data_IF_537626341904
#
_entry.id   IF_537626341904
#
_cell.length_a   1.000
_cell.length_b   1.000
_cell.length_c   1.000
_cell.angle_alpha   90.00
_cell.angle_beta   90.00
_cell.angle_gamma   90.00
#
_symmetry.space_group_name_H-M   'P 1'
#
loop_
_entity.id
_entity.type
_entity.pdbx_description
1 polymer ?
#
# COMPACT_ATOMS: atom_id res chain seq x y z
N UNK A 1 16.84 34.01 -11.82
CA UNK A 1 15.40 33.19 -11.68
C UNK A 1 15.85 31.96 -11.81
N UNK A 2 16.44 31.19 -13.52
CA UNK A 2 16.22 30.04 -13.74
C UNK A 2 17.05 29.09 -12.60
N UNK A 3 18.31 29.65 -11.98
CA UNK A 3 19.14 29.00 -12.11
C UNK A 3 18.87 28.49 -9.91
N UNK A 4 18.12 29.74 -8.98
CA UNK A 4 17.21 29.54 -8.29
C UNK A 4 16.04 28.05 -8.11
N UNK A 5 15.42 28.09 -9.26
CA UNK A 5 14.62 27.03 -9.57
C UNK A 5 15.16 25.81 -9.83
N UNK A 6 16.20 25.69 -10.28
CA UNK A 6 17.09 24.25 -11.03
C UNK A 6 17.81 24.06 -9.43
N UNK A 7 17.75 24.69 -8.33
CA UNK A 7 19.18 24.36 -7.12
C UNK A 7 17.53 23.79 -6.29
N UNK A 8 16.31 24.62 -5.90
CA UNK A 8 15.41 24.09 -5.28
C UNK A 8 14.77 22.81 -5.44
N UNK A 9 14.63 22.58 -6.71
CA UNK A 9 14.09 21.42 -7.60
C UNK A 9 14.94 20.45 -7.37
N UNK A 10 16.37 20.84 -7.49
CA UNK A 10 17.32 19.36 -7.24
C UNK A 10 17.65 19.37 -5.67
N UNK A 11 17.18 20.74 -4.78
CA UNK A 11 17.52 19.88 -3.34
C UNK A 11 16.30 18.97 -2.92
N UNK A 12 14.92 19.79 -3.29
CA UNK A 12 13.84 19.27 -2.66
C UNK A 12 13.38 17.82 -3.27
N UNK A 13 14.33 17.18 -4.51
CA UNK A 13 14.17 15.96 -4.57
C UNK A 13 15.49 15.07 -4.33
N UNK A 14 16.31 15.82 -3.94
CA UNK A 14 17.72 15.08 -3.51
C UNK A 14 17.32 14.98 -1.57
N UNK A 15 16.58 15.37 -0.80
CA UNK A 15 16.06 15.59 0.39
C UNK A 15 15.23 14.07 0.53
N UNK A 16 14.52 13.53 -0.41
CA UNK A 16 14.07 12.29 -0.84
C UNK A 16 14.80 11.02 -0.70
N UNK A 17 16.38 11.20 -1.06
CA UNK A 17 17.23 10.15 -1.20
C UNK A 17 17.35 9.52 -0.36
N UNK A 18 18.15 9.90 1.03
CA UNK A 18 18.13 9.61 1.96
C UNK A 18 16.97 8.61 3.01
N UNK A 19 15.88 9.02 3.16
CA UNK A 19 14.54 8.66 3.30
C UNK A 19 13.34 7.49 2.63
N UNK A 20 13.59 7.59 1.11
CA UNK A 20 13.47 6.66 0.30
C UNK A 20 15.00 5.55 0.64
N UNK A 21 16.01 5.53 0.68
CA UNK A 21 16.79 4.29 0.78
C UNK A 21 16.78 3.72 2.30
N UNK A 22 16.47 4.44 3.12
CA UNK A 22 16.49 3.86 4.55
C UNK A 22 14.81 3.14 4.73
N UNK A 23 14.28 3.55 3.94
CA UNK A 23 12.67 2.84 3.93
C UNK A 23 13.05 1.68 3.20
N UNK A 24 13.67 1.90 1.97
CA UNK A 24 13.71 0.19 0.71
C UNK A 24 14.48 -0.58 1.71
N UNK A 25 15.62 -0.08 2.60
CA UNK A 25 16.76 -1.03 3.33
C UNK A 25 15.65 -1.57 4.48
N UNK A 26 14.88 -0.98 4.82
CA UNK A 26 13.91 -1.07 6.13
C UNK A 26 12.60 -2.40 5.27
N UNK A 27 12.70 -1.61 4.17
CA UNK A 27 11.31 -3.17 3.61
C UNK A 27 12.17 -4.42 3.34
N UNK A 28 13.46 -4.62 3.33
CA UNK A 28 14.13 -5.72 2.79
C UNK A 28 14.18 -6.89 4.40
N UNK A 29 14.06 -5.88 5.53
CA UNK A 29 13.94 -6.69 6.76
C UNK A 29 12.97 -7.10 7.09
N UNK A 30 11.40 -6.92 6.32
CA UNK A 30 10.23 -7.41 6.29
C UNK A 30 10.04 -8.95 6.17
N UNK A 31 10.43 -9.86 6.80
CA UNK A 31 10.43 -11.40 6.74
C UNK A 31 8.78 -12.09 5.87
N UNK A 32 9.88 -12.18 4.59
CA UNK A 32 8.30 -12.88 3.92
C UNK A 32 8.04 -14.65 4.36
N UNK A 33 6.81 -14.51 4.88
CA UNK A 33 6.52 -15.95 4.97
C UNK A 33 6.19 -16.25 4.28
N UNK A 34 7.25 -17.73 3.73
CA UNK A 34 7.25 -18.37 2.51
C UNK A 34 5.48 -19.36 2.50
N UNK A 35 4.96 -18.74 1.19
CA UNK A 35 3.70 -19.30 0.96
C UNK A 35 2.43 -18.56 1.97
N UNK A 36 2.72 -17.46 1.91
CA UNK A 36 1.48 -16.60 2.77
C UNK A 36 1.37 -15.33 1.43
N UNK A 37 -0.27 -15.78 0.17
CA UNK A 37 -0.58 -15.17 -0.60
C UNK A 37 -0.72 -13.79 -0.18
N UNK A 38 -1.31 -13.58 1.37
CA UNK A 38 -1.80 -12.25 1.72
C UNK A 38 -0.29 -11.18 1.73
N UNK A 39 0.61 -11.85 1.58
CA UNK A 39 2.16 -11.16 1.80
C UNK A 39 2.69 -11.16 0.34
N UNK A 40 2.12 -11.40 -0.47
CA UNK A 40 2.62 -11.44 -2.13
C UNK A 40 3.21 -9.80 -2.23
N UNK A 41 2.28 -8.77 -2.44
CA UNK A 41 2.33 -7.55 -2.49
C UNK A 41 3.52 -6.65 -2.00
N UNK A 42 4.34 -7.40 -1.02
CA UNK A 42 5.11 -6.59 -0.53
C UNK A 42 6.48 -6.70 -1.33
N UNK A 43 6.39 -7.64 -1.89
CA UNK A 43 7.54 -8.15 -3.62
C UNK A 43 7.37 -6.79 -4.30
N UNK A 44 6.31 -6.24 -4.54
CA UNK A 44 6.11 -5.21 -5.63
C UNK A 44 6.74 -4.11 -4.73
N UNK A 45 5.84 -4.05 -3.48
CA UNK A 45 6.04 -2.87 -2.70
C UNK A 45 8.14 -2.44 -2.61
N UNK A 46 8.66 -3.33 -2.48
CA UNK A 46 10.09 -3.66 -2.59
C UNK A 46 10.34 -3.09 -3.84
N UNK A 47 10.15 -3.54 -4.95
CA UNK A 47 10.71 -2.84 -6.22
C UNK A 47 10.56 -1.97 -6.49
N UNK A 48 9.13 -1.30 -6.26
CA UNK A 48 8.54 0.28 -5.92
C UNK A 48 9.75 1.26 -5.37
N UNK A 49 9.93 0.83 -4.01
CA UNK A 49 10.97 1.46 -3.32
C UNK A 49 12.10 1.52 -3.96
N UNK A 50 12.95 0.40 -4.52
CA UNK A 50 14.24 0.07 -5.50
C UNK A 50 14.20 1.18 -6.29
N UNK A 51 13.13 1.18 -7.36
CA UNK A 51 12.83 1.76 -8.20
C UNK A 51 12.80 3.57 -8.24
N UNK A 52 12.07 3.67 -6.65
CA UNK A 52 12.07 5.09 -6.61
C UNK A 52 13.60 5.42 -6.02
N UNK A 53 13.97 5.21 -5.15
CA UNK A 53 15.39 5.17 -4.67
C UNK A 53 16.67 5.12 -6.17
N UNK A 54 16.35 4.57 -6.96
CA UNK A 54 17.00 4.64 -8.44
C UNK A 54 16.73 6.05 -9.25
N UNK A 55 15.10 6.53 -8.95
CA UNK A 55 15.00 7.50 -9.90
C UNK A 55 15.31 8.81 -9.47
N UNK A 56 14.96 9.10 -8.06
CA UNK A 56 15.46 9.92 -7.10
C UNK A 56 16.97 10.49 -7.13
N UNK A 57 17.86 9.27 -7.22
CA UNK A 57 19.24 9.61 -6.93
C UNK A 57 19.96 10.24 -8.03
N UNK A 58 19.17 9.09 -9.67
CA UNK A 58 19.67 9.92 -11.19
C UNK A 58 18.90 11.27 -10.72
N UNK A 59 17.91 11.43 -10.31
CA UNK A 59 17.56 12.66 -10.51
C UNK A 59 18.58 14.00 -10.35
N UNK A 60 19.04 13.79 -9.02
CA UNK A 60 19.43 14.36 -8.19
C UNK A 60 20.91 14.60 -8.65
N UNK A 61 21.63 13.45 -9.20
CA UNK A 61 23.01 13.73 -9.57
C UNK A 61 22.93 14.62 -11.05
N UNK A 62 21.50 14.58 -11.73
CA UNK A 62 21.95 15.07 -13.17
C UNK A 62 21.74 16.55 -12.58
N UNK A 63 20.74 16.65 -11.36
CA UNK A 63 20.49 18.29 -10.96
C UNK A 63 21.86 18.65 -10.90
N UNK A 64 22.36 18.13 -10.04
CA UNK A 64 23.78 18.82 -9.15
C UNK A 64 24.65 18.75 -9.95
N UNK A 65 25.05 17.79 -10.91
CA UNK A 65 25.91 17.66 -12.39
C UNK A 65 25.43 19.39 -12.88
N UNK A 66 23.96 19.30 -13.35
CA UNK A 66 23.54 20.75 -14.42
C UNK A 66 24.37 21.95 -13.26
N UNK A 67 24.29 21.83 -12.35
CA UNK A 67 24.38 23.14 -11.46
C UNK A 67 25.74 23.49 -11.52
N UNK A 68 27.26 21.76 -11.71
CA UNK A 68 28.44 22.30 -11.22
C UNK A 68 28.52 22.82 -12.67
N UNK A 69 28.32 22.35 -14.06
CA UNK A 69 28.87 22.80 -15.25
C UNK A 69 28.51 24.44 -15.62
N UNK A 70 26.77 24.89 -15.58
CA UNK A 70 26.60 25.93 -15.83
C UNK A 70 27.31 27.05 -14.62
N UNK A 71 27.66 26.61 -13.63
CA UNK A 71 28.56 27.22 -12.58
C UNK A 71 30.18 27.44 -12.56
N UNK A 72 30.65 26.07 -13.02
CA UNK A 72 32.32 26.47 -13.48
C UNK A 72 32.59 26.17 -14.89
N UNK A 73 31.68 26.53 -15.77
CA UNK A 73 32.14 26.63 -16.99
C UNK A 73 33.07 25.71 -17.77
N UNK A 74 33.06 24.15 -16.95
CA UNK A 74 34.21 22.98 -16.86
C UNK A 74 33.89 22.00 -18.34
N UNK A 75 32.90 22.03 -19.05
CA UNK A 75 32.86 20.94 -19.99
C UNK A 75 32.25 21.01 -21.29
N UNK A 76 32.38 21.05 -22.47
CA UNK A 76 31.50 21.00 -23.83
C UNK A 76 30.57 20.30 -23.78
N UNK A 77 29.73 22.08 -24.12
CA UNK A 77 28.03 22.13 -23.91
C UNK A 77 27.70 20.52 -24.28
N UNK A 78 28.08 19.68 -25.43
CA UNK A 78 27.67 18.74 -26.37
C UNK A 78 27.95 17.46 -25.78
N UNK A 79 28.50 17.40 -24.92
CA UNK A 79 28.91 16.03 -24.56
C UNK A 79 28.20 16.22 -23.20
N UNK A 80 27.73 16.88 -22.29
CA UNK A 80 26.93 17.39 -21.48
C UNK A 80 25.44 17.44 -21.53
N UNK A 81 25.42 17.59 -22.56
CA UNK A 81 23.66 17.30 -23.43
C UNK A 81 23.20 16.11 -23.01
N UNK A 82 24.07 15.74 -24.03
CA UNK A 82 23.54 14.09 -24.11
C UNK A 82 23.67 13.76 -22.60
N UNK A 83 24.78 13.58 -21.95
CA UNK A 83 25.16 12.65 -20.77
C UNK A 83 23.22 13.05 -19.94
N UNK A 84 23.35 14.44 -19.45
CA UNK A 84 22.45 15.04 -18.83
C UNK A 84 20.93 14.28 -19.01
N UNK A 85 20.74 14.37 -20.51
CA UNK A 85 19.68 14.12 -21.07
C UNK A 85 19.11 12.30 -21.36
N UNK A 86 20.48 11.87 -21.13
CA UNK A 86 20.46 9.98 -21.00
C UNK A 86 20.17 10.23 -19.66
N UNK A 87 20.64 10.43 -18.38
CA UNK A 87 20.24 10.54 -16.78
C UNK A 87 19.32 11.22 -16.67
N UNK A 88 18.48 11.79 -16.89
CA UNK A 88 16.93 12.37 -16.82
C UNK A 88 15.98 11.55 -17.47
N UNK A 89 16.46 10.61 -18.11
CA UNK A 89 15.95 9.53 -19.16
C UNK A 89 15.56 9.01 -18.17
N UNK A 90 16.89 8.22 -17.59
CA UNK A 90 16.93 7.00 -16.89
C UNK A 90 16.03 7.18 -15.81
N UNK A 91 16.13 8.17 -15.03
CA UNK A 91 15.42 8.89 -13.83
C UNK A 91 13.96 9.11 -14.13
N UNK A 92 13.47 8.98 -15.32
CA UNK A 92 12.05 9.31 -15.74
C UNK A 92 11.13 7.56 -16.52
N UNK A 93 12.21 6.85 -16.71
CA UNK A 93 11.90 5.58 -16.49
C UNK A 93 11.58 5.00 -15.52
N UNK A 94 12.36 5.14 -14.44
CA UNK A 94 12.28 4.32 -13.21
C UNK A 94 11.15 4.98 -12.19
N UNK A 95 10.99 6.09 -12.48
CA UNK A 95 9.48 7.18 -12.12
C UNK A 95 8.86 5.94 -12.15
N UNK A 96 8.49 5.90 -13.45
CA UNK A 96 7.34 5.25 -14.48
C UNK A 96 7.43 3.59 -13.73
N UNK A 97 8.59 3.22 -13.57
CA UNK A 97 8.36 1.47 -12.81
C UNK A 97 7.90 1.80 -11.47
N UNK A 98 8.21 2.47 -11.03
CA UNK A 98 8.07 3.30 -9.50
C UNK A 98 6.09 2.96 -9.50
N UNK A 99 5.65 3.85 -10.53
CA UNK A 99 4.76 4.04 -10.52
C UNK A 99 3.59 2.49 -11.23
N UNK A 100 3.81 1.98 -11.67
CA UNK A 100 3.66 0.12 -12.16
C UNK A 100 3.76 -0.65 -11.43
N UNK A 101 4.51 -0.23 -10.42
CA UNK A 101 4.61 -1.17 -8.84
C UNK A 101 4.01 -0.90 -8.18
N UNK A 102 3.62 0.47 -7.81
CA UNK A 102 2.79 0.95 -7.03
C UNK A 102 1.14 0.37 -7.16
N UNK A 103 1.30 0.70 -8.59
CA UNK A 103 -0.36 -0.05 -9.10
C UNK A 103 -0.73 -1.54 -8.85
N UNK A 104 0.73 -2.23 -9.17
CA UNK A 104 0.93 -3.89 -8.90
C UNK A 104 0.37 -4.20 -6.90
N UNK A 105 1.18 -3.15 -6.23
CA UNK A 105 0.93 -3.50 -5.13
C UNK A 105 -0.40 -3.32 -4.73
N UNK A 106 -0.96 -1.93 -5.00
CA UNK A 106 -2.48 -1.32 -4.40
C UNK A 106 -3.54 -2.55 -4.89
N UNK A 107 -3.09 -3.10 -6.38
CA UNK A 107 -4.04 -4.52 -6.92
C UNK A 107 -3.99 -5.66 -5.64
N UNK A 108 -2.88 -6.19 -5.34
CA UNK A 108 -2.44 -7.02 -4.85
C UNK A 108 -2.57 -6.96 -2.98
N UNK A 109 -2.55 -5.65 -2.74
CA UNK A 109 -3.18 -5.23 -1.36
C UNK A 109 -4.12 -5.77 -1.36
N UNK A 110 -5.23 -5.32 -2.05
CA UNK A 110 -6.85 -5.25 -2.39
C UNK A 110 -7.47 -6.50 -2.03
N UNK A 111 -6.63 -7.06 -3.00
CA UNK A 111 -6.61 -8.75 -2.80
C UNK A 111 -6.54 -9.19 -1.96
N UNK A 112 -5.40 -8.82 -0.96
CA UNK A 112 -4.71 -9.52 0.47
C UNK A 112 -5.41 -9.72 1.42
N UNK A 113 -6.23 -7.86 1.39
CA UNK A 113 -7.34 -7.71 2.04
C UNK A 113 -9.01 -8.40 1.61
N UNK A 114 -8.65 -8.86 0.50
CA UNK A 114 -10.50 -9.80 0.29
C UNK A 114 -9.90 -11.13 0.80
N UNK A 115 -8.92 -11.46 0.46
CA UNK A 115 -8.46 -13.14 1.31
C UNK A 115 -8.55 -13.17 2.64
N UNK A 116 -7.76 -12.20 3.44
CA UNK A 116 -8.18 -12.00 4.70
C UNK A 116 -9.50 -11.96 5.21
N UNK A 117 -10.36 -11.81 4.29
CA UNK A 117 -11.53 -11.21 5.18
C UNK A 117 -12.94 -12.51 4.53
N UNK A 118 -12.65 -12.84 3.02
CA UNK A 118 -13.44 -14.15 2.40
C UNK A 118 -13.06 -15.38 2.44
N UNK A 119 -11.65 -15.42 3.01
CA UNK A 119 -10.77 -16.70 2.18
C UNK A 119 -10.45 -17.00 1.12
N UNK A 120 -10.49 -18.09 0.27
CA UNK A 120 -10.11 -18.36 -1.02
C UNK A 120 -10.61 -17.01 -2.25
N UNK A 121 -9.64 -17.17 -3.24
CA UNK A 121 -9.66 -15.76 -3.80
C UNK A 121 -11.37 -16.06 -4.75
N UNK A 122 -12.41 -15.42 -5.05
CA UNK A 122 -13.53 -15.48 -5.65
C UNK A 122 -12.88 -15.63 -7.29
N UNK A 123 -13.60 -15.99 -8.35
CA UNK A 123 -13.26 -16.47 -9.72
C UNK A 123 -13.00 -14.79 -10.22
N UNK A 124 -14.25 -14.10 -10.02
CA UNK A 124 -13.81 -12.67 -10.41
C UNK A 124 -12.89 -12.01 -10.08
N UNK A 125 -12.38 -12.04 -9.02
CA UNK A 125 -11.43 -11.02 -8.48
C UNK A 125 -10.34 -11.98 -8.76
N UNK A 126 -9.59 -13.01 -9.15
CA UNK A 126 -8.76 -13.64 -9.81
C UNK A 126 -8.57 -13.02 -11.64
N UNK A 127 -9.64 -12.91 -11.43
CA UNK A 127 -10.00 -11.90 -13.25
C UNK A 127 -9.22 -10.75 -13.53
N UNK A 128 -9.50 -9.88 -12.29
CA UNK A 128 -8.91 -8.41 -12.10
C UNK A 128 -7.89 -8.83 -11.88
N UNK A 129 -7.08 -9.61 -10.98
CA UNK A 129 -5.93 -9.66 -10.95
C UNK A 129 -4.99 -10.04 -11.54
N UNK A 130 -5.57 -10.71 -12.45
CA UNK A 130 -4.86 -10.91 -13.99
C UNK A 130 -4.95 -10.28 -15.03
N UNK A 131 -5.94 -9.07 -15.09
CA UNK A 131 -6.04 -8.66 -15.95
C UNK A 131 -4.86 -7.29 -15.63
N UNK A 132 -5.25 -6.37 -13.91
CA UNK A 132 -4.15 -5.72 -13.52
C UNK A 132 -2.39 -6.49 -14.00
N UNK A 133 -2.45 -7.65 -13.75
CA UNK A 133 -0.99 -7.91 -13.88
C UNK A 133 -0.25 -8.14 -15.45
N UNK A 134 -1.73 -8.26 -16.54
CA UNK A 134 -1.02 -7.92 -18.09
C UNK A 134 -0.98 -6.80 -18.08
N UNK A 135 -1.74 -5.83 -17.61
CA UNK A 135 -1.68 -4.51 -17.66
C UNK A 135 -0.90 -3.73 -17.38
N UNK A 136 0.10 -4.05 -16.17
CA UNK A 136 1.55 -3.51 -15.67
C UNK A 136 2.37 -4.13 -16.79
N UNK A 137 2.67 -5.37 -17.44
CA UNK A 137 3.77 -5.82 -18.42
C UNK A 137 3.04 -4.75 -19.38
N UNK A 138 2.22 -4.43 -19.95
CA UNK A 138 1.84 -3.60 -21.52
C UNK A 138 2.60 -2.33 -20.81
N UNK A 139 1.95 -1.77 -19.56
CA UNK A 139 2.95 -0.57 -19.73
C UNK A 139 4.33 -0.61 -19.26
N UNK A 140 4.76 -1.65 -19.25
CA UNK A 140 6.06 -1.86 -18.43
C UNK A 140 6.98 -1.77 -19.81
N UNK A 141 6.65 -2.86 -21.20
CA UNK A 141 6.97 -2.50 -22.05
C UNK A 141 7.03 -1.08 -22.99
N UNK A 142 5.35 -0.11 -22.94
CA UNK A 142 5.51 0.61 -23.24
C UNK A 142 6.31 1.99 -22.59
N UNK A 143 6.56 1.61 -21.68
CA UNK A 143 7.90 2.42 -20.97
C UNK A 143 9.28 1.89 -21.57
N UNK A 144 9.58 1.19 -21.48
CA UNK A 144 11.11 0.55 -22.36
C UNK A 144 11.14 1.04 -23.29
N UNK A 145 9.74 0.75 -24.21
CA UNK A 145 9.63 1.37 -25.72
C UNK A 145 10.23 2.92 -26.26
N UNK A 146 8.99 3.69 -24.72
CA UNK A 146 9.56 5.26 -25.28
C UNK A 146 10.72 5.52 -24.76
N UNK A 147 11.94 4.57 -23.68
CA UNK A 147 12.85 4.83 -23.49
C UNK A 147 13.99 4.43 -24.63
N UNK A 148 13.57 3.54 -25.42
CA UNK A 148 14.65 3.27 -26.34
C UNK A 148 14.50 4.28 -27.52
N UNK A 149 13.02 4.66 -27.64
CA UNK A 149 12.71 5.81 -28.64
C UNK A 149 13.61 7.24 -28.13
N UNK A 150 13.64 7.25 -26.91
CA UNK A 150 13.76 8.43 -26.56
C UNK A 150 15.71 9.16 -27.11
N UNK A 151 15.98 7.68 -26.36
CA UNK A 151 17.60 7.43 -26.97
C UNK A 151 17.85 7.51 -28.52
N UNK A 152 17.42 7.23 -29.45
CA UNK A 152 17.21 7.31 -30.48
C UNK A 152 17.04 9.45 -30.99
N UNK A 153 16.01 9.28 -30.25
CA UNK A 153 16.14 10.68 -30.29
C UNK A 153 17.52 11.63 -30.39
N UNK A 154 17.82 11.29 -28.60
CA UNK A 154 18.72 12.22 -28.30
C UNK A 154 20.84 11.91 -29.21
N UNK A 155 20.43 10.32 -29.77
CA UNK A 155 21.63 10.17 -30.24
C UNK A 155 21.82 10.56 -32.06
N UNK A 156 20.68 10.21 -31.95
CA UNK A 156 20.34 10.70 -33.92
C UNK A 156 20.16 11.84 -34.04
N UNK A 157 19.73 13.00 -33.11
CA UNK A 157 18.70 14.30 -33.48
C UNK A 157 17.74 14.36 -34.61
N UNK A 158 17.20 13.11 -34.10
CA UNK A 158 15.83 13.01 -35.28
C UNK A 158 14.58 13.50 -35.03
N UNK A 159 14.59 14.72 -35.27
CA UNK A 159 12.83 15.84 -34.56
C UNK A 159 11.52 15.33 -34.84
N UNK A 160 11.49 14.88 -35.54
CA UNK A 160 9.94 13.81 -36.04
C UNK A 160 10.15 12.69 -35.51
N UNK A 161 10.82 12.02 -34.48
CA UNK A 161 10.51 10.98 -34.02
C UNK A 161 10.36 11.39 -32.58
N UNK A 162 10.85 12.56 -32.00
CA UNK A 162 10.60 13.21 -30.89
C UNK A 162 9.18 13.58 -30.64
N UNK A 163 8.01 14.45 -31.37
CA UNK A 163 6.73 14.65 -31.34
C UNK A 163 6.23 13.00 -31.27
N UNK A 164 6.55 12.03 -31.87
CA UNK A 164 6.06 10.61 -31.60
C UNK A 164 6.13 9.95 -30.47
N UNK A 165 7.53 10.29 -29.87
CA UNK A 165 8.08 9.88 -28.80
C UNK A 165 7.13 11.08 -27.06
N UNK A 166 6.80 12.09 -27.42
CA UNK A 166 5.96 12.96 -26.63
C UNK A 166 4.50 12.49 -26.36
N UNK A 167 4.04 12.37 -27.30
CA UNK A 167 2.76 11.77 -27.73
C UNK A 167 2.48 9.90 -26.99
N UNK A 168 3.50 9.47 -27.37
CA UNK A 168 3.46 7.82 -26.40
C UNK A 168 3.94 8.11 -24.85
N UNK A 169 4.26 9.09 -24.84
CA UNK A 169 4.87 9.29 -23.34
C UNK A 169 3.74 10.21 -22.36
N UNK A 170 2.36 10.73 -22.89
CA UNK A 170 1.23 11.44 -22.91
C UNK A 170 0.63 10.32 -22.55
N UNK A 171 0.43 9.26 -23.78
CA UNK A 171 -0.37 8.03 -23.76
C UNK A 171 -0.10 7.40 -22.42
N UNK A 172 0.86 6.86 -21.65
CA UNK A 172 1.58 6.19 -20.85
C UNK A 172 1.19 6.94 -19.52
N UNK A 173 0.94 8.00 -19.70
CA UNK A 173 0.67 9.21 -18.29
C UNK A 173 -0.55 8.98 -18.00
N UNK A 174 -1.60 9.63 -19.35
CA UNK A 174 -3.32 9.16 -19.38
C UNK A 174 -3.38 7.39 -18.97
N UNK A 175 -2.67 6.47 -19.30
CA UNK A 175 -3.21 5.33 -18.87
C UNK A 175 -2.44 4.76 -17.72
N UNK A 176 -1.66 5.42 -16.90
CA UNK A 176 -1.55 5.23 -15.35
C UNK A 176 -2.72 6.12 -14.67
N UNK A 177 -2.84 7.27 -14.60
CA UNK A 177 -4.16 7.99 -14.40
C UNK A 177 -5.30 7.28 -14.52
N UNK A 178 -5.41 6.87 -15.75
CA UNK A 178 -6.61 6.00 -15.79
C UNK A 178 -6.51 4.17 -14.77
N UNK A 179 -5.98 3.84 -14.71
CA UNK A 179 -5.35 2.76 -13.51
C UNK A 179 -5.65 3.38 -12.32
N UNK A 180 -4.96 4.76 -12.05
CA UNK A 180 -4.90 5.31 -10.65
C UNK A 180 -6.87 5.87 -10.62
N UNK A 181 -7.38 5.69 -11.61
CA UNK A 181 -8.87 6.20 -11.04
C UNK A 181 -9.62 4.94 -10.69
N UNK A 182 -9.28 3.96 -11.69
CA UNK A 182 -9.78 2.83 -11.91
C UNK A 182 -9.73 2.07 -10.66
N UNK A 183 -8.76 2.31 -9.89
CA UNK A 183 -8.42 1.61 -8.90
C UNK A 183 -9.00 2.07 -7.10
N UNK A 184 -9.84 3.30 -7.69
CA UNK A 184 -10.25 4.25 -6.51
C UNK A 184 -11.59 3.15 -5.94
N UNK A 185 -12.79 3.35 -7.00
CA UNK A 185 -13.91 2.23 -6.63
C UNK A 185 -13.69 1.43 -5.89
N UNK A 186 -12.64 0.81 -6.57
CA UNK A 186 -12.33 -1.12 -5.94
C UNK A 186 -12.27 -0.93 -4.42
N UNK A 187 -10.99 -0.09 -4.21
CA UNK A 187 -10.92 0.30 -2.92
C UNK A 187 -11.52 0.67 -1.70
N UNK A 188 -12.46 1.70 -2.50
CA UNK A 188 -13.98 2.39 -1.57
C UNK A 188 -14.76 0.85 -1.60
N UNK A 189 -15.04 0.17 -2.36
CA UNK A 189 -15.55 -0.60 -2.20
C UNK A 189 -15.76 -1.76 -1.35
N UNK A 190 -14.41 -2.14 -0.93
CA UNK A 190 -13.65 -2.94 0.34
C UNK A 190 -14.01 -2.38 1.60
N UNK A 191 -13.54 -0.72 1.70
CA UNK A 191 -14.43 0.22 3.23
C UNK A 191 -15.52 -0.12 3.17
N UNK A 192 -16.54 -0.21 2.00
CA UNK A 192 -18.14 -0.07 2.65
C UNK A 192 -18.69 -1.80 2.74
N UNK A 193 -17.64 -2.82 2.24
CA UNK A 193 -17.69 -4.28 2.73
C UNK A 193 -16.60 -4.41 3.83
N UNK A 194 -16.45 -3.54 4.53
CA UNK A 194 -15.24 -4.03 5.80
C UNK A 194 -16.33 -3.90 6.66
N UNK A 195 -17.22 -3.82 7.32
CA UNK A 195 -18.27 -3.34 8.38
C UNK A 195 -17.49 -4.01 9.46
N UNK A 196 -17.52 -5.77 9.04
CA UNK A 196 -17.12 -6.78 10.12
C UNK A 196 -16.65 -7.69 9.31
N UNK A 197 -15.05 -8.17 10.09
CA UNK A 197 -14.57 -7.57 11.23
C UNK A 197 -13.51 -6.09 10.75
N UNK A 198 -13.49 -5.52 12.22
CA UNK A 198 -12.90 -4.16 12.46
C UNK A 198 -11.11 -4.11 11.94
N UNK A 199 -10.96 -4.96 12.03
CA UNK A 199 -9.43 -5.05 11.97
C UNK A 199 -9.05 -4.81 10.58
N UNK A 200 -9.93 -5.09 9.11
CA UNK A 200 -9.75 -5.40 8.02
C UNK A 200 -9.70 -4.02 7.02
N UNK A 201 -10.88 -2.82 8.24
CA UNK A 201 -10.85 -1.41 7.92
C UNK A 201 -9.89 -0.47 7.83
N UNK A 202 -9.31 -0.33 8.67
CA UNK A 202 -7.95 -0.07 8.67
C UNK A 202 -7.35 0.11 7.33
N UNK A 203 -6.58 -0.85 7.16
CA UNK A 203 -6.01 -1.49 5.66
C UNK A 203 -6.83 -0.83 4.44
N UNK A 204 -8.13 -0.99 4.69
CA UNK A 204 -9.17 -0.22 3.41
C UNK A 204 -9.05 0.84 3.48
N UNK A 205 -9.00 1.91 4.45
CA UNK A 205 -8.90 3.35 4.65
C UNK A 205 -7.62 3.57 4.09
N UNK A 206 -6.69 3.21 4.29
CA UNK A 206 -5.20 3.31 4.20
C UNK A 206 -5.06 3.21 2.26
N UNK A 207 -5.48 1.97 2.09
CA UNK A 207 -5.62 1.86 0.71
C UNK A 207 -6.18 2.82 -0.31
N UNK A 208 -7.72 3.31 0.36
CA UNK A 208 -8.11 4.95 -0.19
C UNK A 208 -7.31 5.77 -0.40
N UNK A 209 -6.91 6.27 0.86
CA UNK A 209 -5.65 7.24 1.02
C UNK A 209 -4.39 7.18 -0.28
N UNK A 210 -3.80 5.69 -0.35
CA UNK A 210 -3.02 5.61 -1.24
C UNK A 210 -3.32 5.49 -2.65
N UNK A 211 -4.48 5.83 -3.28
CA UNK A 211 -5.40 5.55 -4.41
C UNK A 211 -5.22 7.19 -5.18
N UNK A 212 -5.81 7.66 -3.95
CA UNK A 212 -5.97 9.47 -3.89
C UNK A 212 -4.81 9.84 -4.02
N UNK A 213 -3.69 9.71 -3.16
CA UNK A 213 -2.32 9.80 -3.56
C UNK A 213 -1.57 9.77 -4.76
N UNK A 214 -1.85 8.77 -5.19
CA UNK A 214 -1.74 8.10 -6.66
C UNK A 214 -2.04 8.53 -7.73
N UNK A 215 -3.32 9.62 -7.38
CA UNK A 215 -3.90 10.45 -8.73
C UNK A 215 -3.62 11.63 -8.68
N UNK A 216 -3.32 12.30 -7.63
CA UNK A 216 -2.55 13.48 -7.83
C UNK A 216 -1.06 13.82 -8.98
N UNK A 217 -0.30 12.91 -9.01
CA UNK A 217 0.90 12.98 -9.83
C UNK A 217 0.29 12.99 -11.26
N UNK A 218 -0.52 11.58 -11.40
CA UNK A 218 -0.54 11.90 -12.73
C UNK A 218 -1.59 12.67 -13.08
N UNK A 219 -2.64 13.11 -12.47
CA UNK A 219 -3.89 14.46 -12.79
C UNK A 219 -2.73 16.11 -13.32
N UNK A 220 -2.16 15.62 -12.17
CA UNK A 220 -0.91 16.74 -12.62
C UNK A 220 -0.08 17.07 -13.93
N UNK A 221 0.50 15.54 -14.10
CA UNK A 221 1.23 15.40 -15.07
C UNK A 221 0.06 15.68 -16.32
N UNK A 222 -0.92 14.94 -16.43
CA UNK A 222 -1.79 14.87 -17.81
C UNK A 222 -2.10 16.94 -18.19
N UNK A 223 -2.74 17.67 -16.85
CA UNK A 223 -2.42 18.93 -16.69
C UNK A 223 -1.29 19.62 -17.28
N UNK A 224 -0.26 19.20 -16.93
CA UNK A 224 0.68 19.67 -17.43
C UNK A 224 1.13 19.21 -18.95
N UNK A 225 1.08 18.29 -19.75
CA UNK A 225 1.12 17.64 -20.85
C UNK A 225 0.01 18.49 -21.76
N UNK A 226 -0.99 18.71 -20.91
CA UNK A 226 -2.12 19.45 -21.56
C UNK A 226 -2.15 20.54 -22.12
N UNK A 227 -1.36 21.86 -21.10
CA UNK A 227 -0.96 23.11 -21.20
C UNK A 227 0.42 23.05 -21.75
N UNK A 228 1.97 22.22 -21.11
CA UNK A 228 2.88 22.70 -21.91
C UNK A 228 3.61 21.64 -22.54
N UNK A 229 2.72 20.78 -22.83
CA UNK A 229 3.49 19.54 -23.71
C UNK A 229 2.55 19.18 -25.23
N UNK A 230 1.30 20.25 -25.65
CA UNK A 230 0.83 19.92 -26.43
C UNK A 230 0.42 18.60 -27.38
N UNK A 231 -0.91 18.12 -26.61
CA UNK A 231 -1.48 16.67 -27.06
C UNK A 231 -2.08 16.74 -28.38
N UNK A 232 -1.82 18.10 -29.39
CA UNK A 232 -1.87 18.23 -30.76
C UNK A 232 -1.95 19.97 -31.08
N UNK A 233 -1.31 20.43 -30.35
CA UNK A 233 -1.56 21.93 -30.66
C UNK A 233 -0.16 22.64 -30.08
N UNK A 234 0.16 23.94 -30.77
CA UNK A 234 1.72 24.88 -30.33
C UNK A 234 1.73 24.61 -28.63
N UNK A 235 2.78 24.11 -27.94
CA UNK A 235 3.29 24.33 -26.31
C UNK A 235 3.15 25.66 -26.22
N UNK A 236 2.95 25.83 -25.26
CA UNK A 236 3.17 27.48 -24.65
C UNK A 236 4.77 27.45 -24.32
N UNK A 237 5.54 28.11 -25.21
CA UNK A 237 6.91 28.66 -24.60
C UNK A 237 7.20 29.00 -23.42
N UNK A 238 6.01 29.48 -22.44
CA UNK A 238 6.43 30.18 -21.87
C UNK A 238 5.91 28.92 -20.09
N UNK A 239 6.63 27.93 -19.58
CA UNK A 239 6.30 27.62 -18.29
C UNK A 239 6.70 28.39 -16.91
N UNK A 240 5.87 28.76 -16.30
CA UNK A 240 5.39 29.80 -14.92
C UNK A 240 6.17 29.23 -14.24
N UNK A 241 7.11 30.08 -13.38
CA UNK A 241 8.25 29.99 -12.31
C UNK A 241 7.54 29.01 -11.32
N UNK A 242 6.78 28.97 -10.84
CA UNK A 242 6.53 28.02 -9.74
C UNK A 242 6.12 26.83 -9.75
N UNK A 243 5.87 26.29 -11.08
CA UNK A 243 5.19 24.69 -11.76
C UNK A 243 6.91 24.32 -11.66
N UNK A 244 8.02 24.73 -11.51
CA UNK A 244 9.63 24.32 -11.56
C UNK A 244 9.42 24.15 -9.89
N UNK A 245 8.78 24.33 -8.82
CA UNK A 245 9.10 24.02 -7.17
C UNK A 245 7.27 23.24 -7.10
N UNK A 246 6.03 23.17 -8.05
CA UNK A 246 5.35 21.87 -7.47
C UNK A 246 5.03 21.18 -8.46
N UNK A 247 6.07 20.99 -9.70
CA UNK A 247 6.28 19.53 -9.90
C UNK A 247 7.01 18.53 -9.27
N UNK A 248 8.26 18.85 -8.55
CA UNK A 248 9.14 17.88 -8.31
C UNK A 248 8.12 17.69 -6.72
N UNK A 249 7.22 18.53 -6.35
CA UNK A 249 6.72 17.98 -5.00
C UNK A 249 5.23 17.02 -5.37
N UNK A 250 5.04 17.66 -6.78
CA UNK A 250 3.48 16.38 -7.08
C UNK A 250 3.87 15.09 -7.23
N UNK A 251 5.32 15.29 -8.32
CA UNK A 251 5.65 13.91 -8.68
C UNK A 251 6.55 13.25 -8.16
N UNK A 252 7.32 13.38 -7.14
CA UNK A 252 8.14 12.62 -6.01
C UNK A 252 7.48 12.64 -4.43
N UNK A 253 7.31 13.29 -4.26
CA UNK A 253 6.57 13.53 -2.76
C UNK A 253 5.27 12.57 -2.83
N UNK A 254 4.56 12.73 -3.56
CA UNK A 254 2.88 12.06 -4.02
C UNK A 254 3.74 10.88 -3.92
N UNK A 255 4.38 9.68 -4.37
CA UNK A 255 4.28 8.38 -4.58
C UNK A 255 5.53 7.95 -3.38
N UNK A 256 6.57 9.27 -2.53
CA UNK A 256 7.51 8.71 -1.55
C UNK A 256 6.03 8.74 -0.32
N UNK A 257 4.86 9.49 -0.03
CA UNK A 257 4.47 9.83 0.63
C UNK A 257 3.30 8.59 0.59
N UNK A 258 3.07 7.77 -0.26
CA UNK A 258 2.15 6.86 -0.88
C UNK A 258 3.24 5.66 -0.83
N UNK A 259 3.94 5.54 -0.93
CA UNK A 259 5.12 4.23 -0.07
C UNK A 259 5.23 4.26 1.51
N UNK A 260 5.48 5.54 1.35
CA UNK A 260 5.79 5.45 3.31
C UNK A 260 4.40 4.76 3.69
N UNK A 261 3.01 5.46 3.60
CA UNK A 261 1.49 4.47 4.06
C UNK A 261 1.64 2.92 3.48
N UNK A 262 2.18 3.01 2.50
CA UNK A 262 2.12 1.10 2.28
C UNK A 262 3.04 0.32 2.97
N UNK A 263 4.50 0.85 2.98
CA UNK A 263 4.93 0.57 4.26
C UNK A 263 4.83 0.25 6.12
N UNK A 264 4.17 1.22 6.16
CA UNK A 264 3.84 1.46 7.06
C UNK A 264 2.88 0.40 7.91
N UNK A 265 1.50 -0.07 6.55
CA UNK A 265 0.94 -1.06 5.98
C UNK A 265 1.35 -2.08 6.42
N UNK A 266 2.48 -2.59 5.96
CA UNK A 266 3.49 -3.49 5.47
C UNK A 266 4.14 -3.57 7.38
N UNK A 267 4.28 -2.97 7.66
CA UNK A 267 5.47 -3.32 9.21
C UNK A 267 4.21 -3.51 9.98
N UNK A 268 2.86 -3.06 10.25
CA UNK A 268 1.71 -3.06 11.56
C UNK A 268 1.41 -4.54 11.37
N UNK A 269 1.88 -5.23 12.53
CA UNK A 269 2.22 -6.68 12.78
C UNK A 269 0.53 -6.77 13.48
N UNK A 270 -0.62 -6.10 12.98
CA UNK A 270 -2.07 -6.43 13.11
C UNK A 270 -2.52 -7.73 13.66
N UNK A 271 -1.81 -8.46 14.94
CA UNK A 271 -2.53 -9.53 15.50
C UNK A 271 -3.62 -10.46 14.40
N UNK A 272 -2.67 -11.29 14.05
CA UNK A 272 -3.28 -12.47 12.74
C UNK A 272 -3.67 -11.67 11.39
N UNK A 273 -3.82 -10.47 11.41
CA UNK A 273 -4.65 -9.97 9.48
C UNK A 273 -3.12 -10.09 8.89
N UNK A 274 -2.27 -10.38 9.07
CA UNK A 274 -1.17 -10.53 8.01
C UNK A 274 -0.82 -11.74 8.33
N UNK A 275 -0.59 -12.42 9.25
CA UNK A 275 -0.68 -14.03 9.50
C UNK A 275 -1.55 -15.09 9.05
N UNK A 276 -1.69 -14.97 7.32
CA UNK A 276 -2.10 -16.16 7.65
C UNK A 276 -1.52 -17.80 8.31
N UNK A 277 -1.31 -17.48 9.38
CA UNK A 277 -0.98 -18.64 10.24
C UNK A 277 -2.58 -18.74 10.50
N UNK A 278 -3.70 -19.96 9.94
CA UNK A 278 -5.02 -19.82 10.33
C UNK A 278 -4.39 -20.91 12.24
N UNK A 279 -4.85 -20.03 12.83
CA UNK A 279 -4.66 -21.16 13.85
C UNK A 279 -5.35 -22.75 13.61
N UNK A 280 -4.22 -23.48 13.13
CA UNK A 280 -4.08 -24.92 12.85
C UNK A 280 -4.02 -24.87 15.06
N UNK A 281 -4.61 -24.02 15.83
CA UNK A 281 -5.17 -24.59 16.89
C UNK A 281 -6.07 -25.98 16.57
N UNK A 282 -5.08 -26.95 16.67
CA UNK A 282 -6.56 -28.50 16.44
C UNK A 282 -7.17 -28.43 16.75
N UNK A 283 -8.31 -27.18 17.00
CA UNK A 283 -9.41 -27.21 17.74
C UNK A 283 -10.62 -27.13 16.43
N UNK A 284 -10.10 -26.36 15.59
CA UNK A 284 -11.08 -26.66 14.55
C UNK A 284 -10.94 -27.74 13.32
N UNK A 285 -9.68 -28.56 13.87
CA UNK A 285 -9.78 -29.84 13.31
C UNK A 285 -10.57 -30.75 13.91
N UNK A 286 -10.31 -30.71 15.66
CA UNK A 286 -11.37 -31.39 16.49
C UNK A 286 -12.38 -31.19 16.04
N UNK A 287 -13.56 -29.96 15.46
CA UNK A 287 -14.70 -29.11 15.35
C UNK A 287 -15.13 -29.63 14.47
N UNK A 288 -14.31 -29.57 13.14
CA UNK A 288 -14.73 -30.59 12.11
C UNK A 288 -14.76 -31.94 12.17
N UNK A 289 -14.04 -32.58 12.76
CA UNK A 289 -14.16 -34.41 13.10
C UNK A 289 -14.74 -34.39 14.25
N UNK A 290 -15.13 -33.50 15.39
CA UNK A 290 -16.60 -33.87 16.19
C UNK A 290 -18.01 -33.73 15.56
N UNK A 291 -17.87 -32.44 14.76
CA UNK A 291 -19.35 -32.41 13.78
C UNK A 291 -19.37 -34.00 13.25
N UNK A 292 -18.23 -34.30 12.13
CA UNK A 292 -18.40 -35.66 11.28
C UNK A 292 -18.50 -36.62 12.69
N UNK A 293 -17.66 -36.72 13.07
CA UNK A 293 -17.91 -38.34 14.48
C UNK A 293 -19.53 -38.34 15.45
N UNK A 294 -19.68 -36.98 15.63
CA UNK A 294 -21.26 -36.83 16.27
C UNK A 294 -22.10 -37.25 15.07
N UNK A 295 -21.76 -37.03 13.78
CA UNK A 295 -22.73 -37.54 13.32
C UNK A 295 -22.73 -38.85 12.26
N UNK A 296 -21.72 -39.21 12.51
CA UNK A 296 -21.57 -40.63 12.60
C UNK A 296 -22.18 -41.45 13.76
N UNK A 297 -21.83 -40.99 14.80
CA UNK A 297 -22.63 -41.92 16.20
C UNK A 297 -23.94 -41.61 16.30
N UNK A 298 -24.18 -40.31 15.33
CA UNK A 298 -26.31 -40.49 15.41
C UNK A 298 -26.91 -41.52 14.46
N UNK A 299 -26.12 -41.82 13.32
CA UNK A 299 -26.23 -42.28 11.96
C UNK A 299 -26.06 -44.40 12.81
N UNK A 300 -25.36 -44.23 13.36
CA UNK A 300 -24.98 -45.99 14.11
C UNK A 300 -26.18 -45.86 15.43
N UNK A 301 -26.47 -44.86 15.88
CA UNK A 301 -27.46 -45.13 16.71
C UNK A 301 -28.80 -45.29 16.36
N UNK A 302 -29.21 -44.71 15.44
CA UNK A 302 -30.71 -44.79 14.32
C UNK A 302 -30.39 -46.26 14.07
N UNK A 303 -29.75 -46.46 13.67
CA UNK A 303 -29.57 -47.81 12.79
C UNK A 303 -30.21 -49.43 14.00
N UNK A 304 -29.21 -48.84 15.16
CA UNK A 304 -29.13 -49.67 16.28
C UNK A 304 -30.42 -49.66 17.19
N UNK A 305 -31.08 -48.68 16.77
CA UNK A 305 -32.61 -48.78 17.06
C UNK A 305 -33.87 -49.51 16.39
N UNK A 306 -33.41 -49.44 15.37
CA UNK A 306 -34.05 -49.97 14.28
C UNK A 306 -34.46 -51.11 14.84
N UNK A 307 -33.81 -52.34 15.07
CA UNK A 307 -33.52 -53.65 15.03
C UNK A 307 -33.78 -54.27 17.01
N UNK A 308 -34.47 -53.46 17.74
CA UNK A 308 -34.84 -53.92 18.90
C UNK A 308 -36.36 -53.47 19.09
N UNK A 309 -37.46 -54.35 18.37
CA UNK A 309 -38.84 -53.73 18.63
C UNK A 309 -39.70 -55.28 18.55
N UNK A 310 -39.52 -56.61 19.29
CA UNK A 310 -39.79 -57.22 19.64
C UNK A 310 -39.22 -57.76 21.02
N UNK A 311 -39.62 -57.13 21.83
CA UNK A 311 -39.80 -58.28 23.17
C UNK A 311 -40.74 -57.53 24.13
N UNK A 312 -41.89 -58.71 24.50
CA UNK A 312 -42.79 -58.07 25.50
C UNK A 312 -42.79 -58.33 26.78
N UNK A 313 -42.80 -57.06 27.73
CA UNK A 313 -42.57 -57.28 29.44
C UNK A 313 -40.93 -57.54 30.15
N UNK A 314 -40.98 -56.43 30.99
CA UNK A 314 -39.83 -56.25 31.67
C UNK A 314 -40.14 -55.17 32.68
N UNK A 315 -40.63 -55.04 33.44
CA UNK A 315 -40.31 -54.16 34.54
C UNK A 315 -38.81 -54.17 34.97
N UNK A 316 -38.06 -53.56 35.27
CA UNK A 316 -36.69 -53.20 35.89
C UNK A 316 -36.61 -51.52 36.53
N UNK A 317 -36.64 -51.13 37.86
CA UNK A 317 -35.47 -50.42 38.53
C UNK A 317 -35.92 -48.93 37.47
N UNK A 318 -35.45 -48.21 38.34
CA UNK A 318 -34.31 -46.52 38.14
C UNK A 318 -33.14 -47.03 38.09
N UNK A 319 -32.56 -46.21 36.73
CA UNK A 319 -31.25 -45.98 36.81
C UNK A 319 -30.93 -44.87 37.81
N UNK A 320 -30.12 -44.67 38.96
CA UNK A 320 -29.59 -43.40 39.57
C UNK A 320 -28.59 -42.69 38.43
N UNK A 321 -28.81 -41.74 37.90
CA UNK A 321 -27.81 -40.55 37.23
C UNK A 321 -26.55 -40.39 38.20
N UNK A 322 -25.57 -41.19 37.86
CA UNK A 322 -24.47 -40.81 38.59
C UNK A 322 -24.17 -39.51 37.77
N UNK A 323 -23.48 -38.22 38.63
CA UNK A 323 -23.23 -37.19 37.77
C UNK A 323 -21.83 -37.61 37.65
N UNK A 324 -21.02 -37.87 36.18
CA UNK A 324 -19.94 -38.25 36.58
C UNK A 324 -19.43 -36.29 35.67
N UNK A 325 -18.97 -35.63 36.98
CA UNK A 325 -18.37 -34.46 36.73
C UNK A 325 -16.61 -34.82 36.54
N UNK A 326 -16.93 -34.96 34.95
CA UNK A 326 -15.69 -34.47 34.17
C UNK A 326 -15.39 -33.22 34.80
N UNK A 327 -14.59 -32.83 35.87
CA UNK A 327 -13.46 -31.67 36.15
C UNK A 327 -12.59 -31.44 34.99
N UNK A 328 -12.66 -31.24 33.82
CA UNK A 328 -11.67 -30.87 32.89
C UNK A 328 -10.60 -30.02 33.81
N UNK A 329 -9.30 -30.78 33.73
CA UNK A 329 -8.30 -30.04 34.54
C UNK A 329 -7.75 -29.12 33.35
N UNK A 330 -8.12 -28.03 34.51
CA UNK A 330 -7.28 -26.40 33.58
C UNK A 330 -5.84 -27.24 33.30
N UNK A 331 -5.26 -26.56 32.53
CA UNK A 331 -3.50 -26.98 32.31
C UNK A 331 -3.10 -25.29 33.16
N UNK A 332 -2.78 -25.45 34.71
CA UNK A 332 -2.24 -24.06 35.10
C UNK A 332 -0.55 -24.11 34.73
N UNK A 333 -0.68 -22.85 33.64
CA UNK A 333 0.56 -22.39 33.29
C UNK A 333 0.38 -20.73 33.68
N UNK A 334 0.79 -20.74 34.31
CA UNK A 334 1.41 -18.60 34.55
C UNK A 334 1.12 -18.15 33.33
N UNK A 335 0.19 -17.58 32.50
CA UNK A 335 0.84 -16.49 31.50
C UNK A 335 2.08 -15.17 32.24
N UNK A 336 3.25 -15.53 32.01
CA UNK A 336 4.32 -14.34 32.26
C UNK A 336 3.44 -13.41 31.59
N UNK A 337 2.78 -12.41 32.59
CA UNK A 337 2.34 -10.49 32.16
C UNK A 337 3.70 -10.43 30.67
N UNK A 338 3.26 -9.64 29.72
CA UNK A 338 4.48 -9.22 28.98
C UNK A 338 4.34 -7.94 29.29
N UNK A 339 5.71 -7.15 29.36
CA UNK A 339 6.06 -5.68 30.23
C UNK A 339 5.41 -4.88 29.48
N UNK A 340 4.31 -4.98 28.48
CA UNK A 340 3.59 -3.91 27.79
C UNK A 340 2.46 -4.04 29.13
N UNK A 341 1.52 -4.98 29.68
CA UNK A 341 0.79 -4.99 30.11
C UNK A 341 0.82 -4.30 31.49
N UNK A 342 2.15 -4.84 32.43
CA UNK A 342 2.24 -3.62 33.19
C UNK A 342 2.75 -2.12 33.38
N UNK A 343 3.06 -1.60 32.26
CA UNK A 343 3.20 0.04 31.57
C UNK A 343 1.70 0.70 31.76
N UNK A 344 0.75 -0.61 31.67
CA UNK A 344 -1.03 0.17 31.60
C UNK A 344 -1.13 0.51 32.59
N UNK A 345 -1.14 -0.54 34.00
CA UNK A 345 -1.42 0.00 34.99
C UNK A 345 -0.47 1.09 35.93
N UNK A 346 0.64 1.20 35.35
CA UNK A 346 1.02 2.44 35.86
C UNK A 346 0.60 3.88 35.19
N UNK A 347 0.37 3.65 34.20
CA UNK A 347 -0.43 5.09 33.43
C UNK A 347 -1.73 5.13 33.77
N UNK A 348 -2.58 4.57 34.60
CA UNK A 348 -3.50 4.70 35.01
C UNK A 348 -3.48 4.93 36.16
N UNK A 349 -2.80 4.94 37.33
CA UNK A 349 -2.35 5.44 38.60
C UNK A 349 -1.85 6.89 38.95
N UNK A 350 -1.67 7.66 37.73
CA UNK A 350 -0.87 8.94 37.74
C UNK A 350 -2.11 10.04 37.55
N UNK A 351 -3.43 10.05 37.31
CA UNK A 351 -4.28 11.35 36.52
C UNK A 351 -5.24 11.54 37.45
N UNK A 352 -4.97 10.80 38.89
CA UNK A 352 -6.31 10.74 39.96
C UNK A 352 -6.01 12.20 40.77
N UNK A 353 -5.43 13.34 40.23
CA UNK A 353 -5.41 14.14 41.22
C UNK A 353 -5.08 16.00 40.27
N UNK A 354 -6.08 16.16 39.74
CA UNK A 354 -6.30 17.66 39.30
C UNK A 354 -7.80 18.25 38.82
N UNK A 355 -8.83 18.73 40.49
CA UNK A 355 -9.87 18.85 40.28
C UNK A 355 -9.56 20.49 40.02
N UNK A 356 -10.61 20.76 38.53
CA UNK A 356 -10.20 21.97 38.31
C UNK A 356 -10.97 23.45 39.48
N UNK A 357 -10.23 24.07 40.18
CA UNK A 357 -11.31 24.93 40.83
C UNK A 357 -12.58 25.94 40.38
N UNK A 358 -13.48 25.56 40.93
CA UNK A 358 -14.49 26.65 40.90
C UNK A 358 -14.38 28.21 40.32
N UNK A 359 -14.87 28.82 39.38
CA UNK A 359 -14.89 30.30 39.35
C UNK A 359 -15.87 30.84 40.09
N UNK A 360 -15.25 31.81 40.70
CA UNK A 360 -16.44 32.77 41.58
C UNK A 360 -16.97 33.58 41.12
N UNK A 361 -18.44 34.00 41.43
CA UNK A 361 -19.26 34.73 40.39
C UNK A 361 -18.74 36.26 40.30
N UNK A 362 -19.22 36.33 39.08
CA UNK A 362 -19.15 38.16 38.96
C UNK A 362 -19.80 38.97 39.33
N UNK A 363 -19.48 39.79 40.50
CA UNK A 363 -20.12 40.62 41.21
C UNK A 363 -20.56 41.94 39.93
N UNK A 364 -21.97 42.33 39.40
CA UNK A 364 -22.40 43.27 39.27
C UNK A 364 -22.04 44.83 40.06
N UNK A 365 -21.76 45.80 38.85
CA UNK A 365 -21.38 46.78 39.53
C UNK A 365 -21.79 47.85 38.01
N UNK A 366 -22.96 48.29 38.16
CA UNK A 366 -23.93 49.48 38.00
C UNK A 366 -23.44 50.68 38.39
N UNK A 367 -23.07 51.64 37.68
CA UNK A 367 -23.27 53.08 38.28
C UNK A 367 -22.46 54.12 37.17
N UNK A 368 -23.15 54.71 36.14
CA UNK A 368 -23.62 55.87 36.17
C UNK A 368 -22.60 57.01 36.75
N UNK A 369 -22.30 57.94 35.65
CA UNK A 369 -22.21 59.23 35.14
C UNK A 369 -22.42 59.46 33.65
#
# INVERSE_FOLDING_TARGET
>A
MVYVAAITRTVAIGLLVLPSLLLWYLSLTIAKSHGDPARQWINFLRSALAFMVLGTSFFTIVGTLRLSVTGLEMLPYEVWGIVHSVMALLATLFLHATYIFVFSTSVETAVAINIIRNGPLAPPLRAVRNFAQALCVILALLAISTFALYLRVIIGNDVTLGRTVTRLTAAITVMLLVTAVLTLPFSVALITRATYPQDARQPAILLVVCNVLNIIPHAFEVAYLAQYGGFGGPALNYVEPWLSILAPIVAWWSPFLLLLVLFSLAIKRTNGVWSIQPPMSPVFKYQQYACDVAEQQHQQNWYNQSSHNTSPYGCNEPYELQPNTMEWQRPISPARPSAFAALKHYASATTTRLQPRSPSPKKDRRGSE
#
